data_IF_847883332699
#
_entry.id   IF_847883332699
#
_cell.length_a   1.000
_cell.length_b   1.000
_cell.length_c   1.000
_cell.angle_alpha   90.00
_cell.angle_beta   90.00
_cell.angle_gamma   90.00
#
_symmetry.space_group_name_H-M   'P 1'
#
loop_
_entity.id
_entity.type
_entity.pdbx_description
1 polymer ?
#
# COMPACT_ATOMS: atom_id res chain seq x y z
N UNK A 1 9.59 7.84 -14.83
CA UNK A 1 10.43 7.09 -14.08
C UNK A 1 11.78 8.32 -13.75
N UNK A 2 12.03 9.12 -14.20
CA UNK A 2 12.14 10.99 -14.21
C UNK A 2 11.77 11.49 -13.12
N UNK A 3 10.40 11.30 -12.99
CA UNK A 3 9.84 12.43 -11.79
C UNK A 3 9.94 11.38 -10.60
N UNK A 4 9.34 9.66 -10.77
CA UNK A 4 9.59 8.79 -9.51
C UNK A 4 11.19 9.08 -9.10
N UNK A 5 12.34 9.02 -9.37
CA UNK A 5 13.72 9.35 -9.05
C UNK A 5 13.63 10.67 -8.21
N UNK A 6 13.09 11.49 -9.03
CA UNK A 6 13.42 12.99 -8.66
C UNK A 6 12.83 13.24 -7.20
N UNK A 7 11.21 12.63 -7.00
CA UNK A 7 10.88 12.32 -5.71
C UNK A 7 11.30 11.73 -4.80
N UNK A 8 12.49 10.89 -4.99
CA UNK A 8 13.26 9.84 -4.01
C UNK A 8 12.32 8.63 -3.74
N UNK A 9 11.27 8.23 -4.88
CA UNK A 9 10.34 6.87 -4.75
C UNK A 9 11.50 5.61 -5.35
N UNK A 10 11.53 4.66 -4.55
CA UNK A 10 12.39 3.43 -4.56
C UNK A 10 11.34 2.58 -5.59
N UNK A 11 10.18 2.39 -5.57
CA UNK A 11 9.36 1.47 -6.20
C UNK A 11 8.35 2.27 -6.73
N UNK A 12 7.88 1.43 -8.17
CA UNK A 12 6.62 1.75 -9.19
C UNK A 12 6.10 0.67 -9.18
N UNK A 13 4.96 0.70 -9.20
CA UNK A 13 3.62 -0.44 -9.37
C UNK A 13 3.19 0.20 -10.99
N UNK A 14 3.30 -0.97 -11.89
CA UNK A 14 2.60 -0.55 -13.36
C UNK A 14 2.01 -1.32 -13.32
N UNK A 15 0.56 -0.47 -13.51
CA UNK A 15 -0.83 -0.90 -13.83
C UNK A 15 -1.01 -1.35 -14.92
N UNK A 16 -1.75 -2.02 -14.98
CA UNK A 16 -2.49 -2.40 -16.45
C UNK A 16 -3.28 -1.54 -17.27
N UNK A 17 -3.47 -1.76 -18.32
CA UNK A 17 -4.06 -0.84 -19.30
C UNK A 17 -2.75 0.53 -19.87
N UNK A 18 -1.64 0.29 -19.48
CA UNK A 18 -0.41 0.86 -20.05
C UNK A 18 0.03 0.26 -21.86
N UNK A 19 0.67 0.69 -22.12
CA UNK A 19 1.66 -0.17 -23.13
C UNK A 19 2.73 -0.86 -22.85
N UNK A 20 3.01 -1.16 -21.40
CA UNK A 20 3.98 -2.02 -21.26
C UNK A 20 3.81 -2.69 -20.40
N UNK A 21 1.78 -3.24 -20.14
CA UNK A 21 1.34 -3.64 -19.16
C UNK A 21 -0.10 -3.78 -19.61
N UNK A 22 -0.71 -4.19 -20.77
CA UNK A 22 -2.01 -3.56 -21.46
C UNK A 22 -3.25 -4.54 -21.19
N UNK A 23 -3.14 -6.11 -20.56
CA UNK A 23 -4.38 -6.48 -20.11
C UNK A 23 -3.78 -6.70 -18.25
N UNK A 24 -5.33 -7.17 -17.90
CA UNK A 24 -4.77 -7.06 -16.27
C UNK A 24 -4.46 -8.52 -16.43
N UNK A 25 -3.51 -8.67 -15.19
CA UNK A 25 -2.56 -10.16 -15.02
C UNK A 25 -1.68 -10.98 -15.71
N UNK A 26 -2.21 -10.16 -16.68
CA UNK A 26 -1.42 -10.97 -18.08
C UNK A 26 -0.18 -10.21 -19.02
N UNK A 27 0.62 -9.95 -17.96
CA UNK A 27 2.25 -8.70 -18.37
C UNK A 27 2.88 -9.42 -19.23
N UNK A 28 2.69 -10.49 -20.52
CA UNK A 28 3.64 -11.42 -21.26
C UNK A 28 3.13 -11.08 -22.77
N UNK A 29 2.45 -9.82 -23.26
CA UNK A 29 2.23 -9.69 -24.26
C UNK A 29 3.14 -8.50 -24.83
N UNK A 30 3.23 -7.29 -24.06
CA UNK A 30 4.43 -6.50 -24.11
C UNK A 30 5.48 -6.61 -23.54
N UNK A 31 6.22 -7.72 -23.42
CA UNK A 31 7.61 -8.09 -23.08
C UNK A 31 8.77 -7.51 -23.26
N UNK A 32 8.89 -6.77 -24.19
CA UNK A 32 10.24 -5.82 -24.90
C UNK A 32 9.97 -4.24 -24.34
N UNK A 33 8.54 -4.17 -24.23
CA UNK A 33 8.46 -2.45 -23.71
C UNK A 33 8.54 -2.63 -22.14
N UNK A 34 8.33 -3.45 -21.62
CA UNK A 34 7.92 -3.89 -19.91
C UNK A 34 9.63 -3.78 -19.54
N UNK A 35 10.34 -5.05 -20.38
CA UNK A 35 11.56 -5.16 -20.44
C UNK A 35 12.27 -3.52 -20.05
N UNK A 36 12.57 -3.12 -21.28
CA UNK A 36 12.65 -1.74 -21.65
C UNK A 36 12.55 -0.99 -20.37
N UNK A 37 11.84 -0.58 -20.04
CA UNK A 37 11.23 0.25 -19.52
C UNK A 37 12.27 -0.39 -17.70
N UNK A 38 11.99 -1.16 -17.20
CA UNK A 38 12.36 -2.22 -15.72
C UNK A 38 14.03 -1.67 -16.10
N UNK A 39 14.44 -1.83 -17.34
CA UNK A 39 16.11 -1.05 -17.26
C UNK A 39 16.52 -0.17 -16.69
N UNK A 40 15.30 0.66 -17.24
CA UNK A 40 15.51 1.92 -17.34
C UNK A 40 15.38 2.58 -15.86
N UNK A 41 14.65 1.41 -15.37
CA UNK A 41 13.88 2.01 -13.91
C UNK A 41 15.34 1.60 -12.98
N UNK A 42 15.58 0.86 -13.07
CA UNK A 42 16.90 -0.18 -12.37
C UNK A 42 18.25 0.98 -12.47
N UNK A 43 18.65 1.72 -13.79
CA UNK A 43 19.87 2.78 -14.27
C UNK A 43 19.09 4.26 -13.19
N UNK A 44 17.90 4.16 -12.48
CA UNK A 44 17.42 5.19 -11.39
C UNK A 44 17.27 4.58 -10.37
N UNK A 45 17.67 3.49 -9.92
CA UNK A 45 17.71 2.81 -8.54
C UNK A 45 15.90 2.66 -7.84
N UNK A 46 15.21 2.35 -9.33
CA UNK A 46 13.73 2.38 -8.99
C UNK A 46 13.25 1.01 -9.41
N UNK A 47 12.81 -0.04 -8.57
CA UNK A 47 12.37 -0.90 -8.71
C UNK A 47 11.23 -1.15 -9.25
N UNK A 48 10.32 -1.67 -10.40
CA UNK A 48 9.22 -2.25 -11.03
C UNK A 48 8.64 -3.39 -10.32
N UNK A 49 7.54 -3.24 -9.63
CA UNK A 49 6.26 -4.19 -9.72
C UNK A 49 5.07 -4.09 -10.51
N UNK A 50 4.98 -4.90 -10.96
CA UNK A 50 3.73 -5.19 -12.16
C UNK A 50 2.42 -5.87 -11.44
N UNK A 51 1.12 -4.94 -11.75
CA UNK A 51 0.28 -5.49 -11.18
C UNK A 51 -0.16 -7.01 -11.67
N UNK A 52 -0.24 -8.24 -10.88
CA UNK A 52 -0.09 -9.31 -10.94
C UNK A 52 -1.20 -10.48 -9.89
N UNK A 53 -2.43 -10.41 -10.43
CA UNK A 53 -3.17 -11.27 -9.43
C UNK A 53 -4.11 -12.64 -9.65
N UNK A 54 -4.09 -13.24 -9.28
CA UNK A 54 -4.47 -14.72 -10.02
C UNK A 54 -6.59 -14.45 -10.83
N UNK A 55 -7.56 -13.76 -10.14
CA UNK A 55 -9.16 -13.91 -10.83
C UNK A 55 -9.01 -13.04 -12.40
N UNK A 56 -8.61 -11.82 -11.84
CA UNK A 56 -8.36 -11.08 -13.90
C UNK A 56 -7.86 -11.77 -14.27
N UNK A 57 -8.36 -12.00 -15.70
CA UNK A 57 -7.70 -12.41 -16.83
C UNK A 57 -7.98 -11.40 -18.30
N UNK A 58 -7.18 -11.92 -19.24
CA UNK A 58 -7.43 -11.42 -20.63
C UNK A 58 -7.89 -12.60 -21.42
N UNK A 59 -8.74 -12.13 -22.49
CA UNK A 59 -8.95 -12.74 -23.71
C UNK A 59 -7.52 -13.31 -24.93
N UNK A 60 -6.61 -12.38 -23.95
CA UNK A 60 -5.18 -12.52 -24.74
C UNK A 60 -4.15 -13.74 -24.49
N UNK A 61 -4.62 -13.90 -22.84
CA UNK A 61 -4.22 -15.08 -22.24
C UNK A 61 -4.38 -16.46 -22.96
N UNK A 62 -3.00 -17.30 -23.77
CA UNK A 62 -3.41 -18.31 -24.64
C UNK A 62 -4.06 -19.43 -23.00
N UNK A 63 -3.14 -19.56 -21.73
CA UNK A 63 -4.11 -20.24 -20.74
C UNK A 63 -5.19 -20.19 -20.79
N UNK A 64 -6.02 -19.45 -21.00
CA UNK A 64 -7.51 -19.22 -20.47
C UNK A 64 -8.56 -20.19 -21.35
N UNK A 65 -7.70 -20.52 -22.37
CA UNK A 65 -8.90 -21.88 -23.10
C UNK A 65 -8.49 -22.74 -22.23
N UNK A 66 -7.11 -23.35 -21.79
CA UNK A 66 -6.92 -24.08 -21.09
C UNK A 66 -7.68 -24.17 -19.73
N UNK A 67 -7.76 -22.98 -18.73
CA UNK A 67 -8.61 -22.99 -17.97
C UNK A 67 -10.04 -23.72 -18.14
N UNK A 68 -10.66 -23.04 -19.00
CA UNK A 68 -11.83 -23.54 -19.61
C UNK A 68 -12.10 -24.57 -20.11
N UNK A 69 -11.12 -25.72 -20.95
CA UNK A 69 -11.01 -27.02 -21.17
C UNK A 69 -10.92 -28.15 -19.36
N UNK A 70 -9.66 -27.61 -18.29
CA UNK A 70 -10.21 -27.90 -17.26
C UNK A 70 -11.12 -27.68 -16.38
N UNK A 71 -12.08 -26.91 -16.68
CA UNK A 71 -13.20 -26.90 -16.22
C UNK A 71 -13.16 -26.28 -14.17
N UNK A 72 -14.30 -27.57 -13.92
CA UNK A 72 -14.02 -27.76 -12.62
C UNK A 72 -12.86 -27.73 -11.93
N UNK A 73 -11.63 -27.85 -12.72
CA UNK A 73 -10.43 -28.44 -11.19
C UNK A 73 -10.14 -27.01 -11.38
N UNK A 74 -10.44 -26.03 -12.46
CA UNK A 74 -9.80 -24.38 -11.68
C UNK A 74 -10.78 -23.33 -11.71
N UNK A 75 -11.92 -23.22 -12.52
CA UNK A 75 -12.99 -22.29 -12.47
C UNK A 75 -14.64 -23.09 -11.57
N UNK A 76 -14.31 -22.45 -10.23
CA UNK A 76 -15.58 -22.47 -9.63
C UNK A 76 -16.98 -22.35 -10.12
N UNK A 77 -18.04 -23.17 -10.52
CA UNK A 77 -18.98 -22.62 -11.19
C UNK A 77 -20.59 -22.42 -10.39
N UNK A 78 -20.31 -21.37 -9.32
CA UNK A 78 -21.16 -21.01 -8.69
C UNK A 78 -21.48 -19.43 -9.15
N UNK A 79 -22.80 -19.16 -9.29
CA UNK A 79 -22.91 -17.74 -9.48
C UNK A 79 -22.73 -16.65 -8.84
N UNK A 80 -21.55 -16.70 -9.17
CA UNK A 80 -20.21 -15.79 -8.21
C UNK A 80 -21.06 -14.25 -7.56
N UNK A 81 -20.92 -14.05 -6.53
CA UNK A 81 -21.10 -13.04 -5.88
C UNK A 81 -20.13 -12.37 -6.08
N UNK A 82 -19.13 -12.14 -6.97
CA UNK A 82 -18.19 -11.39 -7.78
C UNK A 82 -18.86 -9.74 -7.44
N UNK A 83 -17.71 -8.61 -7.44
CA UNK A 83 -18.25 -7.59 -7.72
C UNK A 83 -17.71 -7.63 -8.90
N UNK A 84 -18.57 -6.76 -10.01
CA UNK A 84 -17.61 -6.00 -10.99
C UNK A 84 -18.25 -4.77 -11.23
N UNK A 85 -17.36 -3.99 -11.25
CA UNK A 85 -17.64 -2.19 -11.36
C UNK A 85 -18.14 -2.16 -12.66
N UNK A 86 -17.97 -3.04 -13.73
CA UNK A 86 -18.35 -2.88 -15.01
C UNK A 86 -19.73 -3.87 -15.46
N UNK A 87 -21.21 -3.29 -16.14
CA UNK A 87 -21.74 -4.14 -16.28
C UNK A 87 -21.77 -4.59 -17.99
N UNK A 88 -21.76 -5.32 -18.26
CA UNK A 88 -21.44 -5.82 -19.70
C UNK A 88 -20.17 -6.79 -20.39
N UNK A 89 -20.37 -7.97 -20.49
CA UNK A 89 -19.23 -8.81 -20.55
C UNK A 89 -19.35 -9.19 -22.45
N UNK A 90 -18.38 -8.58 -23.38
CA UNK A 90 -18.97 -9.10 -24.53
C UNK A 90 -19.67 -10.61 -24.92
N UNK A 91 -20.54 -10.16 -26.01
CA UNK A 91 -21.26 -11.01 -26.07
C UNK A 91 -20.94 -12.25 -26.83
N UNK A 92 -19.60 -12.31 -27.55
CA UNK A 92 -18.84 -13.96 -27.38
C UNK A 92 -18.19 -14.65 -26.81
N UNK A 93 -17.77 -13.53 -26.07
CA UNK A 93 -17.16 -14.33 -24.43
C UNK A 93 -18.02 -14.71 -23.50
N UNK A 94 -19.21 -14.67 -23.18
CA UNK A 94 -20.41 -15.02 -22.59
C UNK A 94 -20.77 -15.70 -23.78
N UNK A 95 -21.46 -16.49 -24.60
CA UNK A 95 -21.17 -17.53 -25.69
C UNK A 95 -19.98 -18.74 -25.39
N UNK A 96 -18.89 -18.18 -25.20
CA UNK A 96 -17.86 -19.23 -24.77
C UNK A 96 -17.64 -19.88 -23.40
N UNK A 97 -17.76 -19.10 -23.07
CA UNK A 97 -17.90 -19.31 -21.65
C UNK A 97 -19.01 -19.42 -20.48
N UNK A 98 -20.03 -19.56 -20.80
CA UNK A 98 -21.51 -19.23 -20.28
C UNK A 98 -21.41 -18.35 -19.05
N UNK A 99 -21.97 -18.72 -17.69
CA UNK A 99 -22.28 -18.17 -16.53
C UNK A 99 -20.74 -18.51 -15.73
N UNK A 100 -19.78 -18.72 -16.41
CA UNK A 100 -18.22 -19.10 -15.38
C UNK A 100 -17.91 -17.65 -15.30
N UNK A 101 -17.88 -16.74 -16.25
CA UNK A 101 -17.40 -15.54 -16.09
C UNK A 101 -17.91 -14.18 -15.44
N UNK A 102 -16.87 -13.75 -15.31
CA UNK A 102 -17.47 -12.42 -14.26
C UNK A 102 -16.89 -10.84 -15.16
N UNK A 103 -17.15 -9.70 -15.67
CA UNK A 103 -17.12 -8.62 -15.71
C UNK A 103 -15.40 -8.06 -14.87
N UNK A 104 -14.36 -7.53 -15.44
CA UNK A 104 -13.88 -7.38 -15.28
C UNK A 104 -13.19 -6.06 -14.67
N UNK A 105 -12.39 -5.63 -14.26
CA UNK A 105 -11.56 -4.16 -14.40
C UNK A 105 -12.18 -3.55 -15.59
N UNK A 106 -11.63 -3.99 -16.93
CA UNK A 106 -11.53 -2.87 -18.29
C UNK A 106 -12.30 -4.35 -19.21
N UNK A 107 -13.61 -4.27 -18.75
CA UNK A 107 -14.37 -4.91 -19.67
C UNK A 107 -14.06 -5.27 -20.99
N UNK A 108 -13.48 -3.92 -21.78
CA UNK A 108 -13.58 -3.72 -23.15
C UNK A 108 -12.68 -2.45 -23.42
N UNK A 109 -12.03 -2.76 -24.13
CA UNK A 109 -10.53 -1.63 -24.75
C UNK A 109 -11.56 -1.01 -26.35
N UNK A 110 -11.64 0.23 -26.08
CA UNK A 110 -12.50 0.87 -27.09
C UNK A 110 -11.67 1.47 -28.15
N UNK A 111 -10.23 1.30 -27.64
CA UNK A 111 -9.14 2.32 -28.45
C UNK A 111 -8.06 1.32 -28.78
N UNK A 112 -7.52 1.80 -29.50
CA UNK A 112 -5.57 1.46 -29.79
C UNK A 112 -5.51 -0.29 -30.74
N UNK A 113 -4.74 -0.64 -30.02
CA UNK A 113 -3.66 -1.60 -30.69
C UNK A 113 -4.92 -3.06 -30.56
N UNK A 114 -5.75 -3.39 -29.38
CA UNK A 114 -6.28 -3.72 -28.43
C UNK A 114 -7.99 -4.03 -28.70
N UNK A 115 -8.44 -2.73 -29.56
CA UNK A 115 -9.80 -2.44 -29.79
C UNK A 115 -10.45 -4.09 -29.79
N UNK A 116 -11.39 -3.60 -28.86
CA UNK A 116 -12.53 -5.11 -28.97
C UNK A 116 -12.14 -5.94 -28.52
N UNK A 117 -10.56 -5.97 -27.81
CA UNK A 117 -10.49 -7.11 -26.60
C UNK A 117 -10.95 -7.28 -25.29
N UNK A 118 -11.11 -7.49 -24.27
CA UNK A 118 -11.80 -7.60 -22.80
C UNK A 118 -11.30 -8.48 -21.83
N UNK A 119 -10.87 -7.25 -20.80
CA UNK A 119 -10.28 -8.58 -19.46
C UNK A 119 -11.71 -9.20 -18.54
N UNK A 120 -11.22 -10.21 -18.13
CA UNK A 120 -12.70 -11.02 -17.62
C UNK A 120 -11.85 -11.86 -16.34
N UNK A 121 -13.24 -12.02 -15.13
CA UNK A 121 -12.43 -12.63 -14.30
C UNK A 121 -13.07 -13.86 -13.83
N UNK A 122 -12.88 -14.75 -13.38
CA UNK A 122 -13.12 -16.09 -12.94
C UNK A 122 -13.04 -16.16 -11.37
N UNK A 123 -13.90 -17.25 -10.66
CA UNK A 123 -13.81 -17.58 -9.50
C UNK A 123 -12.84 -18.84 -9.36
N UNK A 124 -11.77 -18.40 -9.15
CA UNK A 124 -10.52 -19.69 -9.19
C UNK A 124 -10.63 -20.72 -8.14
N UNK A 125 -10.22 -21.70 -8.20
CA UNK A 125 -10.35 -23.05 -7.14
C UNK A 125 -8.70 -22.59 -6.42
N UNK A 126 -9.25 -22.62 -5.20
CA UNK A 126 -7.38 -22.69 -4.79
C UNK A 126 -6.73 -23.99 -4.74
N UNK A 127 -5.53 -24.22 -4.20
CA UNK A 127 -4.85 -25.22 -4.82
C UNK A 127 -4.54 -26.25 -6.30
N UNK A 128 -5.06 -25.34 -7.38
CA UNK A 128 -5.38 -25.87 -8.44
C UNK A 128 -4.02 -25.56 -9.60
N UNK A 129 -4.26 -25.74 -10.73
CA UNK A 129 -2.70 -26.20 -11.74
C UNK A 129 -2.77 -24.61 -12.43
N UNK A 130 -3.96 -23.56 -12.10
CA UNK A 130 -3.83 -22.32 -12.04
C UNK A 130 -2.32 -21.69 -11.44
N UNK A 131 -2.50 -21.68 -10.21
CA UNK A 131 -1.78 -21.33 -9.40
C UNK A 131 -0.22 -21.85 -9.62
N UNK A 132 0.08 -23.04 -10.26
CA UNK A 132 1.22 -23.26 -10.61
C UNK A 132 1.62 -22.13 -12.08
N UNK A 133 1.28 -22.24 -12.99
CA UNK A 133 1.08 -21.34 -14.05
C UNK A 133 1.62 -19.83 -13.60
N UNK A 134 0.32 -19.42 -12.55
CA UNK A 134 1.21 -17.69 -11.85
C UNK A 134 2.30 -17.92 -11.33
N UNK A 135 2.98 -19.01 -10.54
CA UNK A 135 3.91 -18.95 -9.82
C UNK A 135 5.02 -19.62 -10.99
N UNK A 136 5.42 -19.79 -12.14
CA UNK A 136 5.83 -19.94 -12.91
C UNK A 136 6.25 -18.83 -13.94
N UNK A 137 4.96 -18.14 -14.14
CA UNK A 137 4.82 -16.92 -14.91
C UNK A 137 5.24 -15.61 -14.02
N UNK A 138 5.10 -15.64 -12.78
CA UNK A 138 6.17 -15.23 -11.94
C UNK A 138 7.50 -15.09 -12.06
N UNK A 139 8.34 -16.32 -11.86
CA UNK A 139 9.27 -16.65 -12.17
C UNK A 139 10.28 -16.47 -13.38
N UNK A 140 9.53 -16.69 -14.44
CA UNK A 140 9.81 -16.22 -15.93
C UNK A 140 9.72 -14.25 -15.72
N UNK A 141 8.90 -13.41 -15.33
CA UNK A 141 9.12 -12.33 -15.30
C UNK A 141 10.24 -12.02 -14.40
N UNK A 142 10.58 -12.35 -13.38
CA UNK A 142 11.75 -12.10 -12.48
C UNK A 142 13.06 -12.11 -13.16
N UNK A 143 13.39 -13.42 -14.14
CA UNK A 143 14.37 -13.89 -14.86
C UNK A 143 14.62 -13.04 -16.01
N UNK A 144 13.69 -13.03 -16.81
CA UNK A 144 14.03 -12.49 -17.86
C UNK A 144 13.39 -11.16 -18.58
N UNK A 145 12.24 -10.69 -17.63
CA UNK A 145 12.19 -9.11 -17.54
C UNK A 145 13.07 -8.27 -16.49
N UNK A 146 13.08 -9.29 -14.93
CA UNK A 146 13.76 -8.31 -13.80
C UNK A 146 12.76 -7.49 -13.49
N UNK A 147 11.69 -7.64 -13.00
CA UNK A 147 10.80 -7.31 -12.32
C UNK A 147 11.26 -7.52 -10.52
N UNK A 148 10.62 -6.56 -9.78
CA UNK A 148 11.59 -6.65 -8.58
C UNK A 148 10.40 -6.93 -7.32
N UNK A 149 9.10 -6.91 -7.89
CA UNK A 149 7.57 -7.27 -7.21
C UNK A 149 6.65 -7.33 -8.04
N UNK A 150 5.65 -7.75 -6.78
CA UNK A 150 4.31 -8.05 -8.02
C UNK A 150 2.91 -6.68 -7.17
N UNK A 151 2.37 -6.39 -7.73
CA UNK A 151 1.43 -5.71 -7.03
C UNK A 151 -0.15 -6.44 -7.21
N UNK A 152 -0.60 -7.00 -5.86
CA UNK A 152 -1.60 -7.94 -5.72
C UNK A 152 -3.00 -7.00 -5.55
N UNK A 153 -4.26 -7.26 -6.53
CA UNK A 153 -5.09 -6.12 -6.18
C UNK A 153 -6.41 -7.37 -5.58
N UNK A 154 -6.57 -6.91 -4.86
CA UNK A 154 -7.90 -7.62 -3.99
C UNK A 154 -7.04 -9.17 -3.49
N UNK A 155 -7.84 -9.70 -2.16
CA UNK A 155 -7.31 -11.31 -1.97
C UNK A 155 -7.75 -12.29 -2.70
N UNK A 156 -7.46 -12.65 -3.71
CA UNK A 156 -8.04 -13.51 -4.96
C UNK A 156 -6.99 -14.66 -4.68
N UNK A 157 -5.94 -14.58 -4.31
CA UNK A 157 -4.95 -16.01 -3.64
C UNK A 157 -5.12 -16.53 -2.62
N UNK A 158 -4.91 -17.92 -2.57
CA UNK A 158 -5.23 -18.68 -1.19
C UNK A 158 -3.82 -18.66 -0.47
N UNK A 159 -3.61 -18.59 0.63
CA UNK A 159 -1.99 -18.31 1.28
C UNK A 159 -0.75 -19.51 0.55
N UNK A 160 -1.50 -20.51 0.32
CA UNK A 160 -0.38 -21.58 -0.57
C UNK A 160 0.44 -20.57 -1.45
N UNK A 161 -0.36 -20.02 -2.10
CA UNK A 161 0.04 -19.54 -3.30
C UNK A 161 0.73 -18.30 -3.35
N UNK A 162 0.40 -17.37 -2.45
CA UNK A 162 1.10 -16.02 -1.40
C UNK A 162 2.02 -16.59 -1.19
N UNK A 163 2.61 -17.69 -0.63
CA UNK A 163 3.82 -18.50 0.47
C UNK A 163 4.67 -18.66 -1.01
N UNK A 164 4.23 -19.37 -1.99
CA UNK A 164 4.98 -19.53 -3.10
C UNK A 164 5.55 -18.40 -4.07
N UNK A 165 4.72 -17.55 -3.97
CA UNK A 165 5.13 -16.58 -4.95
C UNK A 165 6.18 -15.57 -4.19
N UNK A 166 5.46 -15.32 -2.66
CA UNK A 166 6.75 -14.85 -1.61
C UNK A 166 8.39 -15.39 -1.50
N UNK A 167 8.23 -16.80 -1.99
CA UNK A 167 9.73 -17.91 -1.83
C UNK A 167 10.36 -17.00 -3.06
N UNK A 168 9.77 -17.46 -3.99
CA UNK A 168 10.50 -16.95 -5.82
C UNK A 168 10.70 -15.61 -5.02
N UNK A 169 10.03 -14.40 -5.13
CA UNK A 169 10.34 -13.22 -5.19
C UNK A 169 11.63 -12.85 -4.01
N UNK A 170 11.65 -13.56 -2.89
CA UNK A 170 12.70 -13.45 -1.72
C UNK A 170 14.01 -14.11 -2.31
N UNK A 171 14.11 -15.04 -3.31
CA UNK A 171 15.33 -15.37 -3.58
C UNK A 171 16.06 -14.61 -4.78
N UNK A 172 15.19 -13.60 -4.53
CA UNK A 172 15.59 -12.56 -6.05
C UNK A 172 15.40 -10.77 -5.20
N UNK A 173 15.39 -10.77 -3.71
CA UNK A 173 15.38 -9.49 -3.68
C UNK A 173 14.13 -8.83 -3.94
N UNK A 174 12.88 -9.64 -4.16
CA UNK A 174 11.81 -8.85 -4.57
C UNK A 174 10.63 -8.93 -3.62
N UNK A 175 9.55 -8.18 -3.80
CA UNK A 175 8.67 -7.97 -3.10
C UNK A 175 7.55 -7.98 -3.03
N UNK A 176 6.45 -8.32 -2.38
CA UNK A 176 4.93 -8.30 -2.61
C UNK A 176 4.19 -7.09 -2.12
N UNK A 177 3.54 -6.64 -2.89
CA UNK A 177 2.79 -5.22 -2.20
C UNK A 177 1.49 -5.54 -2.58
N UNK A 178 0.26 -5.59 -1.72
CA UNK A 178 -0.99 -6.00 -1.97
C UNK A 178 -1.90 -4.64 -1.75
N UNK A 179 -3.18 -4.70 -2.16
CA UNK A 179 -4.12 -3.79 -1.68
C UNK A 179 -5.08 -4.77 -1.32
N UNK A 180 -5.43 -4.41 0.17
CA UNK A 180 -6.25 -4.88 0.63
C UNK A 180 -7.91 -4.29 0.49
N UNK A 181 -8.51 -4.75 -0.26
CA UNK A 181 -10.22 -4.55 -0.88
C UNK A 181 -10.62 -3.76 0.88
N UNK A 182 -10.65 -2.08 0.19
CA UNK A 182 -11.66 -1.02 1.19
C UNK A 182 -12.20 -1.57 2.17
N UNK A 183 -12.71 -0.66 2.96
CA UNK A 183 -12.96 -0.52 4.38
C UNK A 183 -13.26 -1.64 4.97
N UNK A 184 -14.47 -1.31 6.52
CA UNK A 184 -14.90 -1.46 7.39
C UNK A 184 -15.70 -2.66 6.81
N UNK A 185 -15.69 -3.85 7.63
CA UNK A 185 -16.67 -4.99 6.95
C UNK A 185 -17.79 -4.91 8.31
N UNK A 186 -19.49 -4.02 8.26
CA UNK A 186 -19.75 -4.20 9.20
C UNK A 186 -20.66 -5.42 9.74
N UNK A 187 -21.08 -6.37 8.90
CA UNK A 187 -21.52 -7.52 9.39
C UNK A 187 -20.28 -8.51 10.17
N UNK A 188 -19.14 -8.17 9.98
CA UNK A 188 -17.91 -8.39 11.36
C UNK A 188 -18.06 -7.39 12.14
N UNK A 189 -18.69 -6.89 12.55
CA UNK A 189 -18.29 -6.15 13.90
C UNK A 189 -17.27 -4.74 13.19
N UNK A 190 -17.37 -4.21 12.18
CA UNK A 190 -16.60 -3.18 11.36
C UNK A 190 -14.86 -4.04 11.72
N UNK A 191 -14.68 -4.97 11.59
CA UNK A 191 -13.27 -5.52 11.79
C UNK A 191 -12.49 -5.16 9.39
N UNK A 192 -11.63 -4.49 9.96
CA UNK A 192 -10.75 -4.11 8.24
C UNK A 192 -10.66 -5.43 7.68
N UNK A 193 -10.32 -5.45 6.21
CA UNK A 193 -10.13 -6.73 5.71
C UNK A 193 -8.21 -7.08 6.27
N UNK A 194 -8.37 -6.25 6.67
CA UNK A 194 -6.43 -6.83 7.06
C UNK A 194 -6.86 -7.71 8.14
N UNK A 195 -7.74 -7.55 8.80
CA UNK A 195 -7.75 -8.68 9.99
C UNK A 195 -8.55 -9.79 9.10
N UNK A 196 -9.38 -9.94 8.33
CA UNK A 196 -10.01 -10.81 7.50
C UNK A 196 -9.77 -11.85 6.60
N UNK A 197 -7.47 -11.74 6.78
CA UNK A 197 -7.20 -11.91 5.52
C UNK A 197 -5.59 -11.66 6.07
N UNK A 198 -5.87 -12.43 7.73
CA UNK A 198 -4.55 -12.74 8.76
C UNK A 198 -3.41 -13.91 8.29
N UNK A 199 -4.15 -14.91 7.96
CA UNK A 199 -3.53 -15.92 7.74
C UNK A 199 -2.43 -15.47 6.20
N UNK A 200 -2.20 -14.85 5.28
CA UNK A 200 -1.40 -13.59 4.19
C UNK A 200 -0.27 -13.11 5.04
N UNK A 201 -1.06 -11.89 5.81
CA UNK A 201 -0.04 -10.66 6.32
C UNK A 201 1.28 -11.44 6.68
N UNK A 202 1.48 -12.41 6.82
CA UNK A 202 3.13 -12.83 7.23
C UNK A 202 4.31 -12.93 5.82
N UNK A 203 3.36 -13.07 4.46
CA UNK A 203 4.03 -13.20 3.43
C UNK A 203 3.93 -12.27 2.32
N UNK A 204 3.29 -10.74 2.88
CA UNK A 204 3.31 -9.77 2.45
C UNK A 204 4.30 -8.77 3.07
N UNK A 205 5.13 -7.65 1.69
CA UNK A 205 6.30 -6.43 2.63
C UNK A 205 5.56 -5.39 2.83
N UNK A 206 4.40 -4.91 1.92
CA UNK A 206 3.44 -3.72 2.07
C UNK A 206 2.02 -3.87 1.25
N UNK A 207 1.44 -3.05 2.43
CA UNK A 207 -0.47 -3.62 2.05
C UNK A 207 -0.80 -1.70 2.10
N UNK A 208 -1.39 -1.89 0.90
CA UNK A 208 -2.41 -0.37 0.34
C UNK A 208 -3.82 -0.90 1.17
N UNK A 209 -4.02 0.18 2.28
CA UNK A 209 -5.23 -0.35 2.80
C UNK A 209 -5.70 1.09 2.93
N UNK A 210 -7.70 1.08 3.43
CA UNK A 210 -7.74 2.76 3.64
C UNK A 210 -8.70 3.22 2.55
N UNK A 211 -9.06 2.66 0.69
CA UNK A 211 -9.99 2.89 0.50
C UNK A 211 -11.26 2.57 0.66
N UNK A 212 -11.51 4.32 0.77
CA UNK A 212 -12.89 4.83 1.48
C UNK A 212 -12.78 5.35 3.15
N UNK A 213 -11.30 4.66 3.26
CA UNK A 213 -11.47 5.24 5.09
C UNK A 213 -11.09 7.23 5.02
N UNK A 214 -12.19 6.89 5.82
CA UNK A 214 -12.37 8.50 6.42
C UNK A 214 -11.05 9.16 7.70
N UNK A 215 -9.89 8.74 7.29
CA UNK A 215 -8.65 8.15 8.63
C UNK A 215 -9.23 9.83 9.69
N UNK A 216 -9.34 10.70 9.43
CA UNK A 216 -9.86 11.60 10.46
C UNK A 216 -11.01 11.79 11.41
N UNK A 217 -11.40 10.72 10.88
CA UNK A 217 -12.94 9.84 11.44
C UNK A 217 -12.60 8.80 12.73
N UNK A 218 -11.57 7.87 12.19
CA UNK A 218 -10.98 6.48 13.14
C UNK A 218 -10.63 7.08 14.26
N UNK A 219 -10.56 6.22 15.47
CA UNK A 219 -10.46 6.05 17.14
C UNK A 219 -8.81 6.17 16.71
N UNK A 220 -7.83 6.44 17.39
CA UNK A 220 -6.56 6.19 17.27
C UNK A 220 -6.00 4.86 17.70
N UNK A 221 -6.96 3.90 18.45
CA UNK A 221 -7.04 2.21 19.03
C UNK A 221 -7.32 1.42 17.06
N UNK A 222 -8.18 1.90 16.49
CA UNK A 222 -8.41 1.28 15.30
C UNK A 222 -7.47 1.53 14.37
N UNK A 223 -7.08 2.62 14.11
CA UNK A 223 -6.01 2.46 13.35
C UNK A 223 -4.48 2.04 13.64
N UNK A 224 -4.44 1.37 14.98
CA UNK A 224 -3.66 0.89 15.39
C UNK A 224 -3.77 -0.60 15.19
N UNK A 225 -4.86 -0.99 15.50
CA UNK A 225 -4.99 -2.51 15.17
C UNK A 225 -5.41 -3.13 13.65
N UNK A 226 -6.14 -2.47 12.84
CA UNK A 226 -6.98 -2.34 11.63
C UNK A 226 -6.16 -1.77 10.93
N UNK A 227 -5.46 -0.62 10.65
CA UNK A 227 -5.17 -0.11 9.72
C UNK A 227 -3.89 -0.08 9.34
N UNK A 228 -2.86 0.00 10.86
CA UNK A 228 -1.27 0.20 10.50
C UNK A 228 -0.45 -0.31 9.61
N UNK A 229 -1.28 -2.35 10.03
CA UNK A 229 -0.26 -3.46 9.53
C UNK A 229 1.06 -3.79 11.13
N UNK A 230 0.74 -2.50 11.82
CA UNK A 230 2.08 -2.44 12.55
C UNK A 230 1.75 -4.05 13.61
N UNK A 231 0.67 -4.71 13.91
CA UNK A 231 0.16 -6.10 14.57
C UNK A 231 1.02 -7.40 13.75
N UNK A 232 1.12 -6.70 12.97
CA UNK A 232 1.69 -7.97 11.34
C UNK A 232 2.79 -8.03 11.51
N UNK A 233 3.66 -6.46 11.47
CA UNK A 233 4.88 -6.29 11.51
C UNK A 233 5.16 -6.01 9.66
N UNK A 234 3.89 -5.52 8.94
CA UNK A 234 3.40 -5.21 8.21
C UNK A 234 3.97 -3.47 7.98
N UNK A 235 3.91 -2.99 6.95
CA UNK A 235 4.10 -1.41 6.43
C UNK A 235 2.99 -1.26 5.53
N UNK A 236 2.05 -0.53 6.30
CA UNK A 236 0.80 0.19 5.28
C UNK A 236 1.09 1.56 5.27
N UNK A 237 0.29 1.60 3.46
CA UNK A 237 0.22 3.00 3.02
C UNK A 237 -1.26 3.09 2.64
N UNK A 238 -0.92 4.64 3.07
CA UNK A 238 -2.99 5.09 3.14
C UNK A 238 -3.17 5.26 1.81
N UNK A 239 -4.43 5.19 0.98
CA UNK A 239 -4.81 5.53 -0.28
C UNK A 239 -5.26 6.45 -0.42
N UNK A 240 -6.61 6.43 0.38
CA UNK A 240 -7.78 7.61 0.05
C UNK A 240 -7.36 9.08 0.35
N UNK A 241 -7.85 9.90 -0.11
CA UNK A 241 -8.30 11.72 0.00
C UNK A 241 -6.60 12.06 0.38
N UNK A 242 -5.55 11.51 -0.58
CA UNK A 242 -3.94 11.52 -0.38
C UNK A 242 -3.46 11.59 1.15
N UNK A 243 -4.37 10.38 2.28
CA UNK A 243 -4.26 10.25 3.60
C UNK A 243 -4.48 11.51 4.47
N UNK A 244 -3.44 11.02 5.48
CA UNK A 244 -3.44 12.27 6.37
C UNK A 244 -1.77 12.24 6.93
N UNK A 245 -0.77 12.25 6.47
CA UNK A 245 0.90 12.65 6.77
C UNK A 245 1.07 12.01 7.96
N UNK A 246 0.38 13.19 9.09
CA UNK A 246 0.54 13.41 10.44
C UNK A 246 0.08 12.24 11.05
N UNK A 247 -1.14 11.87 10.79
CA UNK A 247 -1.34 10.24 11.20
C UNK A 247 -0.68 9.41 10.47
N UNK A 248 -0.12 9.30 9.29
CA UNK A 248 0.65 8.44 9.01
C UNK A 248 1.75 8.43 9.53
N UNK A 249 2.16 9.36 9.85
CA UNK A 249 3.53 9.30 11.10
C UNK A 249 3.40 8.68 12.48
N UNK A 250 2.12 8.83 12.88
CA UNK A 250 1.74 8.18 14.16
C UNK A 250 2.18 6.46 14.08
N UNK A 251 2.20 6.16 12.72
CA UNK A 251 1.86 4.38 13.14
C UNK A 251 3.02 4.06 12.06
N UNK A 252 4.34 4.70 11.39
CA UNK A 252 4.79 4.73 10.23
C UNK A 252 4.16 4.37 8.95
N UNK A 253 3.00 5.09 9.03
CA UNK A 253 2.47 4.74 7.35
C UNK A 253 2.86 5.32 6.65
N UNK A 254 2.88 5.12 5.73
CA UNK A 254 3.21 6.25 3.93
C UNK A 254 1.53 6.47 3.52
N UNK A 255 2.14 7.65 2.59
CA UNK A 255 1.10 7.70 1.88
C UNK A 255 1.59 7.48 -0.06
N UNK A 256 1.26 6.79 -0.45
CA UNK A 256 1.08 6.38 -1.63
C UNK A 256 1.29 8.32 -2.69
N UNK A 257 2.04 7.91 -3.45
CA UNK A 257 2.59 8.94 -4.26
C UNK A 257 1.89 8.52 -5.93
N UNK A 258 1.12 9.00 -6.46
CA UNK A 258 -0.03 9.07 -7.70
C UNK A 258 -1.41 9.04 -7.24
N UNK A 259 -2.49 8.78 -7.78
CA UNK A 259 -4.10 8.43 -7.45
C UNK A 259 -4.51 9.33 -6.90
N UNK A 260 -4.19 10.94 -7.25
CA UNK A 260 -4.57 12.28 -6.71
C UNK A 260 -4.38 12.81 -5.72
N UNK A 261 -3.09 12.46 -4.85
CA UNK A 261 -2.33 12.70 -4.13
C UNK A 261 -0.54 13.11 -4.85
N UNK A 262 -0.46 14.31 -4.15
CA UNK A 262 0.73 15.27 -5.05
C UNK A 262 1.71 15.59 -3.89
N UNK A 263 1.17 15.46 -2.43
CA UNK A 263 2.08 16.11 -1.68
C UNK A 263 3.11 15.08 -0.66
N UNK A 264 2.74 13.80 -1.39
CA UNK A 264 3.52 12.98 -0.23
C UNK A 264 4.72 12.79 -0.33
N UNK A 265 5.34 13.42 -1.54
CA UNK A 265 6.85 12.93 -1.70
C UNK A 265 7.18 14.13 -0.11
N UNK A 266 6.62 15.47 -0.19
CA UNK A 266 7.74 16.36 1.16
C UNK A 266 7.27 16.09 2.44
N UNK A 267 6.55 14.37 2.98
CA UNK A 267 7.30 13.62 4.17
C UNK A 267 8.28 12.84 3.34
N UNK A 268 8.67 11.87 2.65
CA UNK A 268 9.75 11.41 2.13
C UNK A 268 11.03 12.61 2.38
N UNK A 269 10.74 13.45 1.06
CA UNK A 269 11.93 14.47 2.02
C UNK A 269 11.98 14.74 3.43
N UNK A 270 11.28 14.77 4.49
CA UNK A 270 11.46 14.99 5.62
C UNK A 270 12.19 13.70 6.20
N UNK A 271 11.95 12.64 5.88
CA UNK A 271 12.34 11.49 6.15
C UNK A 271 14.08 11.03 5.99
N UNK A 272 14.47 11.09 4.43
CA UNK A 272 15.92 11.00 4.08
C UNK A 272 16.36 12.68 4.72
N UNK A 273 16.00 13.86 5.03
CA UNK A 273 16.77 14.94 5.70
C UNK A 273 17.14 14.37 7.25
N UNK A 274 16.26 13.82 7.59
CA UNK A 274 16.08 13.02 9.28
C UNK A 274 16.98 12.11 9.22
N UNK A 275 16.62 10.79 7.95
CA UNK A 275 17.75 9.84 8.06
C UNK A 275 16.63 8.85 8.94
N UNK A 276 15.41 8.46 8.73
CA UNK A 276 14.18 7.85 9.52
C UNK A 276 14.80 6.77 9.72
N UNK A 277 15.37 5.64 8.81
CA UNK A 277 15.96 4.67 8.40
C UNK A 277 16.57 4.04 9.32
N UNK A 278 17.40 5.15 9.88
CA UNK A 278 18.65 5.07 11.41
C UNK A 278 17.58 5.28 12.82
N UNK A 279 16.33 5.03 12.83
CA UNK A 279 15.79 6.02 13.66
C UNK A 279 14.69 4.38 14.58
N UNK A 280 15.00 4.65 15.70
CA UNK A 280 14.09 3.98 16.78
C UNK A 280 12.64 4.47 16.99
N UNK A 281 11.70 4.23 16.44
CA UNK A 281 10.25 4.38 16.57
C UNK A 281 9.54 3.83 18.16
N UNK A 282 9.06 5.00 18.87
CA UNK A 282 8.95 4.40 19.71
C UNK A 282 6.79 5.17 19.73
N UNK A 283 5.80 4.76 19.19
CA UNK A 283 4.76 5.00 19.15
C UNK A 283 3.66 5.44 20.34
N UNK A 284 2.60 6.02 20.34
CA UNK A 284 2.06 6.51 21.24
C UNK A 284 1.50 5.27 22.26
N UNK A 285 1.84 4.31 22.06
CA UNK A 285 1.19 3.03 22.65
C UNK A 285 2.31 2.59 23.54
N UNK A 286 3.56 2.72 23.23
CA UNK A 286 4.73 2.40 23.50
C UNK A 286 5.12 2.39 25.14
N UNK A 287 5.37 1.80 25.77
CA UNK A 287 5.23 1.81 27.57
C UNK A 287 6.78 3.05 27.45
N UNK A 288 7.79 3.06 26.64
CA UNK A 288 9.24 3.51 26.91
C UNK A 288 9.31 4.57 25.70
N UNK A 289 7.90 5.48 25.18
CA UNK A 289 7.66 6.53 24.50
C UNK A 289 8.09 7.90 25.38
N UNK A 290 9.35 8.55 25.23
CA UNK A 290 9.85 9.92 25.75
C UNK A 290 8.38 10.60 26.00
N UNK A 291 7.68 10.79 25.21
CA UNK A 291 6.53 11.87 25.16
C UNK A 291 5.59 12.19 26.35
N UNK A 292 4.98 12.75 27.11
CA UNK A 292 3.81 12.29 27.13
C UNK A 292 3.29 13.57 27.06
N UNK A 293 1.76 13.92 26.46
CA UNK A 293 0.92 15.23 26.06
C UNK A 293 0.33 15.84 27.13
N UNK A 294 -0.01 14.54 28.20
CA UNK A 294 -1.03 15.14 29.08
C UNK A 294 -2.66 15.11 28.66
N UNK A 295 -2.67 15.08 27.29
CA UNK A 295 -4.06 15.00 27.04
C UNK A 295 -4.29 13.80 25.87
N UNK A 296 -5.31 12.68 26.56
CA UNK A 296 -5.65 11.83 25.87
C UNK A 296 -6.33 11.99 24.47
N UNK A 297 -6.74 13.10 24.23
CA UNK A 297 -7.12 13.22 22.56
C UNK A 297 -5.71 13.79 21.87
N UNK A 298 -4.74 13.35 22.30
CA UNK A 298 -3.64 13.92 21.55
C UNK A 298 -2.62 12.83 21.65
N UNK A 299 -2.32 12.01 20.77
CA UNK A 299 -1.01 10.91 20.38
C UNK A 299 -0.09 11.92 20.14
N UNK A 300 1.18 11.09 20.50
CA UNK A 300 2.72 11.65 19.87
C UNK A 300 3.30 9.91 19.71
N UNK A 301 3.82 10.40 18.76
CA UNK A 301 5.09 9.49 18.09
C UNK A 301 6.06 9.69 18.15
N UNK A 302 7.65 9.26 18.72
CA UNK A 302 8.86 9.49 18.70
C UNK A 302 9.79 8.55 17.24
N UNK A 303 10.07 9.51 16.51
CA UNK A 303 11.22 8.57 15.93
C UNK A 303 12.61 9.06 16.91
N UNK A 304 13.53 8.37 17.11
CA UNK A 304 14.73 8.86 17.96
C UNK A 304 15.85 8.49 17.40
N UNK A 305 17.12 8.76 17.07
CA UNK A 305 18.44 8.84 16.76
C UNK A 305 19.02 9.20 17.85
N UNK A 306 20.43 8.94 17.71
CA UNK A 306 21.47 9.69 19.17
C UNK A 306 21.49 11.29 18.56
N UNK A 307 20.98 12.06 20.08
CA UNK A 307 21.36 13.82 19.97
C UNK A 307 20.25 13.90 19.11
N UNK A 308 18.94 13.45 18.86
CA UNK A 308 17.78 14.32 17.64
C UNK A 308 16.57 12.90 18.09
N UNK A 309 15.37 13.82 17.43
CA UNK A 309 14.38 12.77 17.67
C UNK A 309 13.35 13.67 16.98
N UNK A 310 12.70 13.05 15.76
CA UNK A 310 11.52 13.55 15.49
C UNK A 310 10.40 13.19 15.99
N UNK A 311 9.61 14.22 16.63
CA UNK A 311 7.80 14.01 17.85
C UNK A 311 6.73 14.82 16.88
N UNK A 312 5.58 13.20 16.43
CA UNK A 312 4.65 13.59 15.38
C UNK A 312 3.71 13.49 16.67
N UNK A 313 2.49 14.64 16.61
CA UNK A 313 1.90 14.80 17.68
C UNK A 313 0.27 15.24 16.24
N UNK A 314 -0.49 14.35 16.67
CA UNK A 314 -1.52 14.24 16.27
C UNK A 314 -3.31 14.89 17.03
N UNK A 315 -3.66 15.30 17.18
CA UNK A 315 -5.36 16.09 17.85
C UNK A 315 -5.96 15.39 17.52
N UNK A 316 -6.79 13.95 17.90
CA UNK A 316 -8.01 13.11 17.52
C UNK A 316 -9.12 13.99 18.07
N UNK A 317 -9.29 14.92 18.75
CA UNK A 317 -10.23 15.47 19.34
C UNK A 317 -11.23 16.39 18.21
N UNK A 318 -12.34 16.92 18.69
CA UNK A 318 -13.58 17.43 18.17
C UNK A 318 -13.08 19.38 18.45
N UNK A 319 -11.87 19.73 19.03
CA UNK A 319 -12.17 20.96 19.64
C UNK A 319 -10.04 21.14 20.08
N UNK A 320 -9.62 22.33 19.78
CA UNK A 320 -8.18 22.44 19.42
C UNK A 320 -7.93 22.61 20.99
N UNK A 321 -6.74 21.43 21.11
CA UNK A 321 -5.87 21.25 22.15
C UNK A 321 -4.93 22.02 22.21
N UNK A 322 -4.55 22.37 23.81
CA UNK A 322 -3.03 23.48 24.11
C UNK A 322 -2.38 22.30 25.45
N UNK A 323 -1.24 21.72 24.77
CA UNK A 323 -0.59 21.10 25.46
C UNK A 323 0.58 21.56 25.71
N UNK A 324 1.59 21.03 26.81
CA UNK A 324 2.57 21.11 27.18
C UNK A 324 3.46 19.66 27.11
N UNK A 325 4.28 19.38 26.21
CA UNK A 325 5.02 18.12 25.94
C UNK A 325 5.44 17.86 27.35
N UNK A 326 5.67 16.94 28.14
CA UNK A 326 6.60 16.52 28.89
C UNK A 326 7.59 15.50 27.88
N UNK A 327 8.47 16.00 28.23
CA UNK A 327 10.03 15.07 27.55
C UNK A 327 10.93 14.05 28.93
N UNK A 328 10.51 13.29 28.82
CA UNK A 328 11.62 12.28 29.67
C UNK A 328 12.84 11.65 29.16
N UNK A 329 13.88 12.63 29.82
CA UNK A 329 15.45 12.78 28.77
C UNK A 329 16.00 11.87 28.75
N UNK A 330 15.70 10.78 30.10
CA UNK A 330 16.06 9.25 30.03
C UNK A 330 15.99 9.10 29.32
N UNK A 331 14.82 8.49 28.53
CA UNK A 331 14.19 7.57 27.76
C UNK A 331 14.41 8.09 25.84
N UNK A 332 14.49 9.80 26.03
CA UNK A 332 15.40 10.27 24.83
C UNK A 332 16.79 10.12 24.70
N UNK A 333 17.35 9.79 25.91
CA UNK A 333 19.08 9.86 25.52
C UNK A 333 19.63 11.12 25.78
N UNK A 334 18.83 11.82 25.79
CA UNK A 334 19.77 13.23 25.54
C UNK A 334 18.78 14.05 26.00
N UNK A 335 19.36 15.72 26.22
CA UNK A 335 18.62 16.61 27.21
C UNK A 335 18.33 17.64 26.08
N UNK A 336 16.98 17.76 25.88
CA UNK A 336 16.34 18.61 23.85
C UNK A 336 17.14 20.02 24.24
N UNK A 337 18.02 20.63 23.67
CA UNK A 337 18.17 22.54 23.70
C UNK A 337 17.27 23.25 22.81
N UNK A 338 16.99 22.30 21.57
CA UNK A 338 16.72 23.48 20.46
C UNK A 338 15.32 22.13 20.07
N UNK A 339 14.31 23.30 19.92
CA UNK A 339 12.93 22.58 19.01
C UNK A 339 12.24 23.24 18.19
N UNK A 340 12.01 22.66 17.26
CA UNK A 340 12.12 23.28 15.47
C UNK A 340 10.85 22.77 14.71
N UNK A 341 9.63 23.18 14.32
CA UNK A 341 9.30 22.13 13.37
C UNK A 341 9.61 22.70 11.97
N UNK A 342 9.79 21.76 11.56
CA UNK A 342 10.09 21.36 9.92
C UNK A 342 9.45 21.68 8.97
N UNK A 343 10.32 22.57 7.60
CA UNK A 343 9.13 23.01 6.70
C UNK A 343 8.72 21.85 6.33
N UNK A 344 7.93 21.59 6.03
CA UNK A 344 7.45 20.15 5.06
C UNK A 344 6.18 20.88 4.06
N UNK A 345 7.05 20.99 2.82
CA UNK A 345 6.41 21.82 1.73
C UNK A 345 4.93 22.41 2.03
N UNK A 346 3.47 21.91 1.55
CA UNK A 346 2.55 22.50 2.11
C UNK A 346 2.11 22.02 3.19
N UNK A 347 2.38 21.23 3.98
CA UNK A 347 2.10 20.26 4.85
C UNK A 347 1.72 20.75 6.13
N UNK A 348 3.31 21.74 6.44
CA UNK A 348 3.87 22.08 7.56
C UNK A 348 4.65 23.33 7.01
N UNK A 349 4.82 24.44 7.94
CA UNK A 349 5.37 26.08 8.14
C UNK A 349 6.31 25.65 9.14
N UNK A 350 7.52 25.94 8.46
CA UNK A 350 8.94 25.68 9.71
C UNK A 350 8.68 27.06 10.78
N UNK A 351 9.21 26.79 11.81
CA UNK A 351 9.51 27.85 12.47
C UNK A 351 10.14 27.42 13.78
N UNK A 352 10.55 27.98 14.48
CA UNK A 352 10.76 27.71 16.56
C UNK A 352 9.82 26.83 17.10
N UNK A 353 10.08 26.41 17.95
CA UNK A 353 9.31 25.33 18.71
C UNK A 353 9.42 25.56 20.63
N UNK A 354 8.73 26.50 21.56
CA UNK A 354 8.94 26.69 22.71
C UNK A 354 7.86 25.74 23.49
N UNK A 355 8.25 24.78 23.77
CA UNK A 355 7.67 23.58 24.43
C UNK A 355 7.57 23.92 26.25
N UNK A 356 7.83 25.30 26.67
CA UNK A 356 7.74 25.16 28.03
C UNK A 356 6.39 26.17 27.72
N UNK A 357 6.35 27.04 26.28
CA UNK A 357 4.70 28.11 26.63
C UNK A 357 3.89 27.35 25.86
N UNK A 358 3.92 25.80 25.50
CA UNK A 358 2.74 25.15 25.20
C UNK A 358 3.05 25.39 24.00
N UNK A 359 1.98 24.34 23.44
CA UNK A 359 1.46 24.34 22.08
C UNK A 359 0.24 23.76 21.69
N UNK A 360 -0.45 24.88 20.57
CA UNK A 360 -1.82 24.97 20.15
C UNK A 360 -1.91 23.51 18.64
N UNK A 361 -2.47 22.91 19.19
CA UNK A 361 -2.80 21.60 18.10
C UNK A 361 -4.50 22.32 17.54
N UNK A 362 -4.86 22.24 16.60
CA UNK A 362 -6.01 22.23 15.90
C UNK A 362 -6.77 20.92 15.89
N UNK A 363 -8.38 20.92 16.21
CA UNK A 363 -8.96 20.08 15.87
C UNK A 363 -9.09 19.42 14.75
N UNK A 364 -8.33 18.04 14.90
CA UNK A 364 -7.89 16.96 13.63
C UNK A 364 -6.70 17.53 12.78
N UNK A 365 -6.09 18.26 14.04
CA UNK A 365 -4.63 18.40 13.29
C UNK A 365 -3.55 17.98 13.60
N UNK A 366 -2.36 17.88 12.95
CA UNK A 366 -1.20 17.34 13.30
C UNK A 366 0.05 18.13 13.09
N UNK A 367 1.33 17.68 14.13
CA UNK A 367 2.33 18.89 13.74
C UNK A 367 3.47 18.00 14.19
N UNK A 368 4.79 17.92 13.42
CA UNK A 368 6.02 16.67 13.77
C UNK A 368 6.95 18.23 14.21
N UNK A 369 7.49 18.06 15.21
CA UNK A 369 8.53 18.57 15.96
C UNK A 369 9.85 17.80 15.67
N UNK A 370 11.26 18.50 15.68
CA UNK A 370 12.28 17.79 15.07
C UNK A 370 12.97 18.19 16.89
N UNK A 371 13.72 17.57 17.82
CA UNK A 371 14.66 18.00 18.51
C UNK A 371 15.67 17.69 18.84
N UNK A 372 16.67 18.61 19.13
CA UNK A 372 18.07 17.95 18.96
C UNK A 372 19.05 17.87 20.38
N UNK A 373 20.02 17.71 21.00
CA UNK A 373 21.09 18.05 21.96
C UNK A 373 21.44 19.55 21.82
#
# INVERSE_FOLDING_TARGET
MDEAAGLGLNYVNIHHGSEYHPFINYPFIETENLKHLVQYAAYKDIGVNVYYTVREHSNHMAEVFAYKALGDEIIYRKNGDGHSWWKGVPEWLTEYFGDTILPAWRVYYKHGKYKGDADISFIVRPDSRLDNYYIEGLDWLIKNIGIKGIYIDDTSLDRTTVERAKKVLAQNGGMIDMHMWNHEEPRAGDTSCMNLYTEIQPFLDSLWIGEGYAYKKLSPEYLLMEVSGIPYGNASQMLEGGGEPFIGMLYAMNNRYGWGVKNAHHIYKLWDDFGIEDSEMRGWWHSQNPVCTGNDEVKATVYLKKGSALICMYNFGRHAAYIRPRIQENLLGFSPRTAFRPHIGTIQHGGRADLHKGLRLGAKKGMILEVKA
#
